data_IF_946540574005
#
_entry.id   IF_946540574005
#
_cell.length_a   1.000
_cell.length_b   1.000
_cell.length_c   1.000
_cell.angle_alpha   90.00
_cell.angle_beta   90.00
_cell.angle_gamma   90.00
#
_symmetry.space_group_name_H-M   'P 1'
#
loop_
_entity.id
_entity.type
_entity.pdbx_description
1 polymer ?
#
# COMPACT_ATOMS: atom_id res chain seq x y z
N UNK A 1 -12.27 23.36 -3.37
CA UNK A 1 -12.78 22.25 -4.31
C UNK A 1 -11.53 21.91 -4.37
N UNK A 2 -10.63 20.69 -3.94
CA UNK A 2 -9.82 20.00 -4.42
C UNK A 2 -9.09 19.49 -3.04
N UNK A 3 -10.10 17.99 -2.43
CA UNK A 3 -9.50 17.33 -1.52
C UNK A 3 -9.65 15.77 -2.29
N UNK A 4 -10.24 15.53 -3.83
CA UNK A 4 -9.83 14.45 -4.20
C UNK A 4 -8.65 13.94 -4.35
N UNK A 5 -7.48 14.44 -4.27
CA UNK A 5 -6.07 13.02 -4.29
C UNK A 5 -5.99 12.62 -3.40
N UNK A 6 -6.84 12.71 -1.88
CA UNK A 6 -5.80 11.89 -1.29
C UNK A 6 -6.58 10.24 -0.89
N UNK A 7 -8.02 10.54 -1.22
CA UNK A 7 -9.09 9.28 -0.92
C UNK A 7 -8.85 8.36 -2.02
N UNK A 8 -8.62 8.45 -3.52
CA UNK A 8 -8.22 7.51 -4.46
C UNK A 8 -7.22 6.51 -4.24
N UNK A 9 -5.96 6.27 -3.30
CA UNK A 9 -5.43 5.37 -3.19
C UNK A 9 -5.64 4.14 -1.99
N UNK A 10 -6.84 5.25 -1.14
CA UNK A 10 -7.41 4.33 -0.08
C UNK A 10 -8.70 3.68 -0.36
N UNK A 11 -8.98 4.04 -0.91
CA UNK A 11 -10.49 3.38 -1.48
C UNK A 11 -9.97 1.88 -2.56
N UNK A 12 -8.81 2.11 -3.18
CA UNK A 12 -8.28 0.71 -3.70
C UNK A 12 -8.00 -0.51 -3.01
N UNK A 13 -7.67 0.60 -1.67
CA UNK A 13 -7.21 -0.81 -0.72
C UNK A 13 -8.23 -1.18 -0.09
N UNK A 14 -9.54 -0.05 0.52
CA UNK A 14 -10.49 -0.65 0.91
C UNK A 14 -11.09 -2.09 -0.26
N UNK A 15 -11.65 -1.81 -1.35
CA UNK A 15 -11.94 -2.33 -2.46
C UNK A 15 -11.59 -3.95 -2.47
N UNK A 16 -10.04 -3.64 -2.01
CA UNK A 16 -8.83 -4.91 -1.74
C UNK A 16 -9.28 -5.55 -0.67
N UNK A 17 -9.13 -5.31 0.40
CA UNK A 17 -9.55 -5.84 1.56
C UNK A 17 -11.11 -6.48 1.66
N UNK A 18 -12.12 -5.95 1.28
CA UNK A 18 -13.25 -6.22 1.06
C UNK A 18 -13.18 -7.75 0.13
N UNK A 19 -12.27 -7.65 -0.85
CA UNK A 19 -12.31 -9.05 -1.65
C UNK A 19 -11.87 -9.86 -1.03
N UNK A 20 -10.84 -9.71 0.13
CA UNK A 20 -10.35 -10.86 0.39
C UNK A 20 -11.24 -11.37 1.61
N UNK A 21 -11.79 -10.41 2.54
CA UNK A 21 -12.90 -11.01 2.99
C UNK A 21 -14.09 -11.82 2.83
N UNK A 22 -14.46 -11.71 1.77
CA UNK A 22 -15.34 -12.70 0.71
C UNK A 22 -15.06 -13.59 0.52
N UNK A 23 -13.25 -14.46 0.70
CA UNK A 23 -12.47 -15.57 0.51
C UNK A 23 -12.33 -16.38 1.54
N UNK A 24 -12.63 -17.62 1.74
CA UNK A 24 -12.92 -18.81 2.65
C UNK A 24 -11.79 -18.26 3.77
N UNK A 25 -11.58 -18.80 4.91
CA UNK A 25 -11.06 -18.57 5.96
C UNK A 25 -9.36 -18.71 6.22
N UNK A 26 -9.65 -20.33 5.30
CA UNK A 26 -8.14 -20.88 5.40
C UNK A 26 -7.41 -20.21 3.91
N UNK A 27 -8.29 -19.20 3.05
CA UNK A 27 -7.48 -18.54 1.67
C UNK A 27 -6.99 -17.11 2.37
N UNK A 28 -7.60 -16.42 3.57
CA UNK A 28 -7.21 -15.19 4.05
C UNK A 28 -5.80 -14.85 4.08
N UNK A 29 -5.53 -16.10 4.97
CA UNK A 29 -4.18 -15.48 5.76
C UNK A 29 -2.95 -15.30 4.77
N UNK A 30 -3.15 -16.06 3.58
CA UNK A 30 -1.92 -15.84 2.40
C UNK A 30 -2.35 -14.64 2.07
N UNK A 31 -3.67 -14.22 1.56
CA UNK A 31 -4.30 -13.03 0.81
C UNK A 31 -3.25 -12.09 1.41
N UNK A 32 -3.65 -11.93 3.22
CA UNK A 32 -3.20 -10.84 3.84
C UNK A 32 -1.76 -10.58 4.09
N UNK A 33 -1.10 -11.78 4.27
CA UNK A 33 0.43 -11.79 3.79
C UNK A 33 0.71 -11.00 2.98
N UNK A 34 0.36 -11.36 1.77
CA UNK A 34 1.05 -11.24 -0.38
C UNK A 34 0.35 -9.62 0.30
N UNK A 35 -0.88 -8.92 1.04
CA UNK A 35 -0.96 -7.80 0.90
C UNK A 35 -0.21 -7.20 1.58
N UNK A 36 0.43 -7.38 2.82
CA UNK A 36 1.52 -6.76 3.57
C UNK A 36 2.46 -6.45 2.70
N UNK A 37 3.51 -7.70 2.29
CA UNK A 37 4.75 -7.58 1.12
C UNK A 37 4.72 -6.74 -0.25
N UNK A 38 2.93 -6.41 -0.56
CA UNK A 38 3.09 -5.23 -1.53
C UNK A 38 3.45 -4.18 -0.83
N UNK A 39 2.81 -3.93 0.33
CA UNK A 39 2.60 -2.73 0.96
C UNK A 39 3.96 -2.19 1.23
N UNK A 40 4.59 -3.35 2.15
CA UNK A 40 6.13 -2.71 2.54
C UNK A 40 7.17 -2.45 1.57
N UNK A 41 6.71 -2.96 0.26
CA UNK A 41 8.09 -3.21 -0.95
C UNK A 41 7.29 -1.53 -1.74
N UNK A 42 6.43 -0.80 -1.56
CA UNK A 42 6.00 0.39 -2.18
C UNK A 42 6.33 1.25 -1.07
N UNK A 43 6.46 0.92 0.25
CA UNK A 43 6.69 1.81 1.49
C UNK A 43 8.79 2.22 1.22
N UNK A 44 9.02 0.73 1.00
CA UNK A 44 10.78 0.98 0.91
C UNK A 44 11.16 1.34 -0.31
N UNK A 45 10.34 1.36 -1.65
CA UNK A 45 10.63 2.42 -3.15
C UNK A 45 10.16 3.52 -2.63
N UNK A 46 8.73 4.28 -1.80
CA UNK A 46 8.89 5.52 -2.05
C UNK A 46 9.98 6.22 -0.58
N UNK A 47 10.15 5.65 0.37
CA UNK A 47 11.60 5.41 0.89
C UNK A 47 12.95 5.73 0.56
N UNK A 48 13.38 4.90 -0.94
CA UNK A 48 14.50 5.02 -1.74
C UNK A 48 14.02 6.54 -2.27
N UNK A 49 13.18 6.73 -2.83
CA UNK A 49 12.99 7.95 -3.69
C UNK A 49 13.80 9.25 -3.01
N UNK A 50 12.55 9.71 -1.74
CA UNK A 50 12.98 10.50 -0.64
C UNK A 50 14.68 10.72 0.05
N UNK A 51 15.15 9.59 -0.27
CA UNK A 51 16.52 9.43 0.20
C UNK A 51 17.18 9.66 -1.01
N UNK A 52 16.89 9.43 -2.26
CA UNK A 52 18.18 9.96 -3.61
C UNK A 52 17.82 11.55 -3.86
N UNK A 53 16.33 11.62 -3.12
CA UNK A 53 16.34 13.43 -3.54
C UNK A 53 16.85 14.45 -2.09
N UNK A 54 17.50 14.11 -1.29
CA UNK A 54 18.24 14.45 -0.48
C UNK A 54 19.60 15.26 -0.92
N UNK A 55 19.91 16.63 -0.57
CA UNK A 55 21.24 16.95 -1.40
C UNK A 55 21.90 16.50 -0.58
N UNK A 56 23.22 16.15 -1.36
CA UNK A 56 24.29 15.81 -0.07
C UNK A 56 25.00 16.97 0.69
N UNK A 57 25.16 15.80 1.66
CA UNK A 57 26.05 16.80 2.70
C UNK A 57 27.26 16.90 2.50
N UNK A 58 27.51 17.93 2.04
CA UNK A 58 28.37 19.04 1.90
C UNK A 58 28.91 19.60 2.99
#
# INVERSE_FOLDING_TARGET
MSEETTNAPTDGLWSRLRLIEGQPLAARAGAYSGLHDELSRRLDSGAKLDQRDAPGAR
#
